data_IF_149999966018
#
_entry.id   IF_149999966018
#
_cell.length_a   1.000
_cell.length_b   1.000
_cell.length_c   1.000
_cell.angle_alpha   90.00
_cell.angle_beta   90.00
_cell.angle_gamma   90.00
#
_symmetry.space_group_name_H-M   'P 1'
#
loop_
_entity.id
_entity.type
_entity.pdbx_description
1 polymer ?
#
# COMPACT_ATOMS: atom_id res chain seq x y z
N UNK A 1 1.36 -3.07 -29.59
CA UNK A 1 1.49 -2.54 -28.63
C UNK A 1 0.26 -3.43 -27.22
N UNK A 2 1.07 -4.24 -26.69
CA UNK A 2 -0.01 -4.93 -25.63
C UNK A 2 -1.35 -3.87 -24.71
N UNK A 3 -2.31 -3.98 -25.42
CA UNK A 3 -2.64 -3.04 -24.52
C UNK A 3 -2.98 -3.74 -22.91
N UNK A 4 -2.95 -2.66 -22.32
CA UNK A 4 -2.94 -3.00 -20.57
C UNK A 4 -4.03 -2.80 -20.30
N UNK A 5 -4.59 -3.66 -20.23
CA UNK A 5 -5.92 -3.46 -19.63
C UNK A 5 -6.51 -2.72 -18.17
N UNK A 6 -5.35 -2.30 -17.40
CA UNK A 6 -5.42 -1.36 -16.32
C UNK A 6 -5.30 -0.12 -16.53
N UNK A 7 -4.98 0.56 -17.66
CA UNK A 7 -5.18 1.68 -18.34
C UNK A 7 -6.43 2.65 -18.13
N UNK A 8 -7.25 1.54 -18.73
CA UNK A 8 -8.74 1.87 -18.34
C UNK A 8 -9.95 1.57 -17.16
N UNK A 9 -9.09 1.39 -16.26
CA UNK A 9 -10.03 1.21 -15.09
C UNK A 9 -10.02 2.66 -14.56
N UNK A 10 -11.37 2.99 -13.81
CA UNK A 10 -12.01 4.61 -13.84
C UNK A 10 -10.88 5.36 -12.83
N UNK A 11 -9.82 4.45 -11.80
CA UNK A 11 -9.26 4.77 -10.89
C UNK A 11 -7.90 5.84 -11.77
N UNK A 12 -8.17 5.65 -12.61
CA UNK A 12 -7.61 6.44 -13.86
C UNK A 12 -7.73 7.34 -14.71
N UNK A 13 -8.93 7.31 -14.96
CA UNK A 13 -9.66 8.27 -15.83
C UNK A 13 -9.25 9.92 -16.09
N UNK A 14 -9.19 10.13 -14.86
CA UNK A 14 -8.41 11.62 -14.68
C UNK A 14 -6.83 11.72 -14.38
N UNK A 15 -5.94 10.71 -14.76
CA UNK A 15 -4.71 10.81 -14.40
C UNK A 15 -4.06 10.89 -15.76
N UNK A 16 -2.77 12.12 -15.29
CA UNK A 16 -2.25 12.34 -16.28
C UNK A 16 -1.25 11.20 -17.09
N UNK A 17 -1.04 11.39 -18.67
CA UNK A 17 -0.18 10.49 -19.59
C UNK A 17 1.35 9.81 -18.10
N UNK A 18 1.54 10.97 -17.65
CA UNK A 18 2.93 10.93 -17.08
C UNK A 18 2.75 10.58 -15.71
N UNK A 19 1.38 9.83 -15.54
CA UNK A 19 0.95 9.09 -13.71
C UNK A 19 0.91 7.76 -14.47
N UNK A 20 0.55 7.55 -15.78
CA UNK A 20 0.51 6.39 -15.90
C UNK A 20 1.69 5.42 -16.84
N UNK A 21 2.38 6.65 -17.24
CA UNK A 21 3.76 5.97 -17.39
C UNK A 21 4.60 5.38 -16.38
N UNK A 22 4.40 6.26 -15.09
CA UNK A 22 5.58 6.47 -13.53
C UNK A 22 4.75 5.18 -13.38
N UNK A 23 3.24 4.45 -13.45
CA UNK A 23 2.64 3.30 -12.95
C UNK A 23 3.07 2.11 -13.64
N UNK A 24 3.62 2.23 -15.16
CA UNK A 24 3.85 1.25 -15.91
C UNK A 24 5.08 0.97 -15.33
N UNK A 25 6.13 1.95 -15.43
CA UNK A 25 7.54 1.76 -14.89
C UNK A 25 7.71 1.20 -13.81
N UNK A 26 6.79 1.58 -12.71
CA UNK A 26 7.47 0.47 -11.32
C UNK A 26 6.54 -0.48 -11.40
N UNK A 27 5.47 -0.91 -12.30
CA UNK A 27 5.06 -2.10 -12.28
C UNK A 27 6.08 -3.20 -12.86
N UNK A 28 7.13 -2.83 -13.86
CA UNK A 28 8.31 -3.89 -14.11
C UNK A 28 8.84 -4.59 -13.37
N UNK A 29 9.34 -3.91 -12.16
CA UNK A 29 10.18 -3.65 -10.75
C UNK A 29 9.14 -4.98 -9.98
N UNK A 30 7.86 -4.63 -9.94
CA UNK A 30 7.09 -5.53 -9.57
C UNK A 30 6.61 -6.75 -9.96
N UNK A 31 6.15 -6.87 -11.06
CA UNK A 31 6.42 -7.97 -12.02
C UNK A 31 7.27 -8.86 -11.77
N UNK A 32 8.03 -8.53 -11.63
CA UNK A 32 10.04 -9.21 -11.35
C UNK A 32 9.91 -10.28 -10.52
N UNK A 33 8.99 -9.69 -9.19
CA UNK A 33 9.27 -10.44 -7.93
C UNK A 33 8.48 -11.95 -7.75
N UNK A 34 8.81 -12.75 -7.33
CA UNK A 34 8.34 -13.95 -7.07
C UNK A 34 7.55 -13.82 -5.94
N UNK A 35 6.72 -14.93 -5.91
CA UNK A 35 5.36 -15.10 -5.67
C UNK A 35 5.92 -14.77 -4.34
N UNK A 36 6.34 -15.28 -3.27
CA UNK A 36 6.45 -15.00 -1.64
C UNK A 36 6.96 -13.64 -1.51
N UNK A 37 7.84 -12.72 -2.41
CA UNK A 37 8.16 -11.35 -2.48
C UNK A 37 6.99 -10.48 -2.47
N UNK A 38 5.93 -11.20 -3.38
CA UNK A 38 4.72 -10.28 -3.91
C UNK A 38 3.73 -10.60 -2.24
N UNK A 39 3.39 -11.61 -1.83
CA UNK A 39 3.05 -12.24 -0.44
C UNK A 39 3.14 -11.43 0.74
N UNK A 40 4.66 -11.30 0.68
CA UNK A 40 5.41 -10.44 1.82
C UNK A 40 5.41 -8.52 1.31
N UNK A 41 5.07 -8.32 0.53
CA UNK A 41 4.94 -6.98 0.21
C UNK A 41 3.52 -6.89 0.16
N UNK A 42 2.32 -8.09 0.33
CA UNK A 42 1.09 -7.47 0.02
C UNK A 42 0.75 -7.51 1.24
N UNK A 43 1.56 -8.11 2.74
CA UNK A 43 1.48 -7.55 3.91
C UNK A 43 2.05 -6.53 4.43
N UNK A 44 2.66 -6.26 4.02
CA UNK A 44 3.77 -4.81 4.21
C UNK A 44 2.45 -3.66 3.51
N UNK A 45 1.98 -3.62 2.37
CA UNK A 45 1.05 -2.62 1.83
C UNK A 45 -0.13 -3.12 2.45
N UNK A 46 -0.80 -3.85 3.26
CA UNK A 46 -1.89 -3.72 3.84
C UNK A 46 -1.82 -2.99 5.11
N UNK A 47 -0.64 -3.13 5.97
CA UNK A 47 -0.47 -2.13 6.56
C UNK A 47 0.19 -0.90 6.19
N UNK A 48 0.33 -0.37 5.15
CA UNK A 48 0.49 1.01 4.45
C UNK A 48 -1.15 1.26 4.12
N UNK A 49 -1.66 0.82 3.43
CA UNK A 49 -2.90 0.97 2.95
C UNK A 49 -4.26 1.33 4.27
N UNK A 50 -3.94 0.64 5.32
CA UNK A 50 -4.63 1.00 7.08
C UNK A 50 -4.43 2.28 7.28
N UNK A 51 -3.12 2.29 7.48
CA UNK A 51 -2.88 3.47 7.92
C UNK A 51 -3.23 4.49 7.20
N UNK A 52 -2.65 4.56 6.00
CA UNK A 52 -3.22 5.48 5.39
C UNK A 52 -5.12 6.32 5.42
N UNK A 53 -5.77 5.27 4.97
CA UNK A 53 -6.72 5.58 5.28
C UNK A 53 -7.73 6.02 6.49
N UNK A 54 -6.59 5.47 7.44
CA UNK A 54 -6.64 5.93 9.07
C UNK A 54 -6.54 7.62 9.12
N UNK A 55 -5.23 7.54 8.50
CA UNK A 55 -4.36 9.35 8.48
C UNK A 55 -5.43 10.20 8.03
N UNK A 56 -5.72 9.90 6.46
CA UNK A 56 -7.23 10.82 5.97
C UNK A 56 -8.40 10.89 7.10
N UNK A 57 -9.07 9.84 7.38
CA UNK A 57 -10.06 10.20 8.07
C UNK A 57 -9.82 11.12 9.41
N UNK A 58 -8.78 10.61 9.90
CA UNK A 58 -8.63 11.95 10.98
C UNK A 58 -8.39 12.87 10.59
N UNK A 59 -7.47 13.29 9.81
CA UNK A 59 -7.26 14.92 9.20
C UNK A 59 -8.12 15.62 8.76
N UNK A 60 -9.70 14.75 7.60
CA UNK A 60 -10.86 15.45 7.61
C UNK A 60 -11.84 15.00 8.93
N UNK A 61 -11.56 15.14 9.91
CA UNK A 61 -12.27 14.89 10.81
C UNK A 61 -13.39 14.08 10.38
N UNK A 62 -13.28 13.06 9.73
CA UNK A 62 -14.43 11.89 9.21
C UNK A 62 -15.41 11.77 10.65
N UNK A 63 -16.75 11.51 10.61
CA UNK A 63 -17.66 10.65 11.72
C UNK A 63 -17.33 9.34 11.87
N UNK A 64 -16.85 8.87 11.09
CA UNK A 64 -16.17 7.28 11.41
C UNK A 64 -14.17 7.22 11.57
N UNK A 65 -14.20 8.10 12.21
CA UNK A 65 -12.76 8.21 12.84
C UNK A 65 -12.26 7.37 13.49
N UNK A 66 -11.31 6.79 13.76
CA UNK A 66 -10.90 5.80 15.36
C UNK A 66 -9.93 6.47 15.93
N UNK A 67 -9.68 7.60 16.36
CA UNK A 67 -9.01 8.36 17.00
C UNK A 67 -7.51 8.46 17.55
N UNK A 68 -7.14 9.09 17.76
CA UNK A 68 -5.70 9.69 17.90
C UNK A 68 -5.00 8.31 17.95
N UNK A 69 -5.52 7.74 19.27
CA UNK A 69 -4.83 6.43 19.73
C UNK A 69 -4.42 5.05 18.61
N UNK A 70 -5.27 4.74 17.89
CA UNK A 70 -4.95 3.75 16.86
C UNK A 70 -4.69 4.49 15.62
N UNK A 71 -4.86 5.93 15.29
CA UNK A 71 -4.16 6.37 14.28
C UNK A 71 -2.26 6.70 14.67
N UNK A 72 -2.05 6.87 16.01
CA UNK A 72 -0.68 6.35 16.79
C UNK A 72 0.22 5.43 16.37
N UNK A 73 -1.30 4.30 16.91
CA UNK A 73 -0.35 3.10 16.95
C UNK A 73 -0.06 2.32 15.25
N UNK A 74 -1.17 2.81 14.74
CA UNK A 74 -0.97 1.97 13.53
C UNK A 74 0.36 2.70 13.15
N UNK A 75 0.16 4.01 12.95
CA UNK A 75 1.74 4.78 12.35
C UNK A 75 2.62 4.27 13.11
N UNK A 76 2.96 4.24 13.93
CA UNK A 76 3.94 3.48 14.75
C UNK A 76 4.59 2.12 14.22
N UNK A 77 3.49 1.52 13.99
CA UNK A 77 3.96 -0.03 13.17
C UNK A 77 4.23 0.07 12.07
N UNK A 78 3.66 0.88 10.71
CA UNK A 78 4.17 1.07 9.79
C UNK A 78 5.76 1.91 10.03
N UNK A 79 5.84 2.57 10.79
CA UNK A 79 7.26 3.23 11.03
C UNK A 79 7.99 1.80 11.05
N UNK A 80 7.91 1.56 12.24
CA UNK A 80 8.76 0.48 13.04
C UNK A 80 9.21 -0.82 11.85
N UNK A 81 7.90 -1.29 11.00
CA UNK A 81 8.37 -2.28 10.25
C UNK A 81 9.48 -1.50 8.91
N UNK A 82 8.96 -0.31 8.33
CA UNK A 82 9.82 0.02 7.79
C UNK A 82 11.65 0.39 7.89
N UNK A 83 11.51 1.05 9.61
CA UNK A 83 13.29 0.59 10.24
C UNK A 83 13.33 -0.52 9.72
N UNK A 84 12.95 -1.42 10.64
CA UNK A 84 13.45 -2.66 11.34
C UNK A 84 13.36 -3.74 9.91
N UNK A 85 12.85 -3.15 9.16
CA UNK A 85 12.64 -4.47 7.03
C UNK A 85 11.55 -5.46 7.59
N UNK A 86 10.76 -5.67 8.79
CA UNK A 86 10.48 -6.77 9.73
C UNK A 86 9.05 -6.33 9.81
N UNK A 87 8.44 -7.63 9.69
CA UNK A 87 6.88 -7.45 10.15
C UNK A 87 6.61 -9.09 11.27
N UNK A 88 6.65 -8.41 12.39
CA UNK A 88 6.63 -9.38 13.91
C UNK A 88 5.16 -9.44 13.69
N UNK A 89 4.44 -10.60 13.43
CA UNK A 89 2.82 -11.13 13.65
C UNK A 89 2.72 -11.75 15.24
N UNK A 90 1.64 -10.98 15.89
CA UNK A 90 1.19 -12.31 16.48
C UNK A 90 1.53 -13.74 16.34
N UNK A 91 1.92 -14.44 17.50
CA UNK A 91 2.12 -15.83 17.53
C UNK A 91 3.48 -15.66 17.01
N UNK A 92 4.40 -15.25 16.89
CA UNK A 92 5.88 -14.60 16.46
C UNK A 92 6.37 -15.50 14.81
N UNK A 93 5.33 -15.53 13.96
CA UNK A 93 5.94 -15.10 12.67
C UNK A 93 6.54 -14.02 12.58
N UNK A 94 7.04 -14.28 11.32
CA UNK A 94 8.55 -12.92 10.70
C UNK A 94 8.31 -12.78 9.25
N UNK A 95 7.72 -11.55 9.22
CA UNK A 95 7.92 -11.37 7.54
C UNK A 95 8.97 -10.76 7.49
N UNK A 96 10.18 -11.30 6.40
CA UNK A 96 11.34 -10.63 6.54
C UNK A 96 11.17 -9.80 5.01
N UNK A 97 11.60 -8.57 5.37
CA UNK A 97 11.56 -7.34 3.88
C UNK A 97 13.20 -7.00 3.47
N UNK A 98 13.86 -7.35 4.18
CA UNK A 98 15.39 -7.10 3.62
C UNK A 98 15.83 -7.89 2.58
N UNK A 99 15.32 -8.31 1.72
CA UNK A 99 15.38 -8.96 0.12
C UNK A 99 15.46 -7.58 -0.38
N UNK A 100 16.67 -7.80 -1.39
CA UNK A 100 16.51 -6.67 -1.78
C UNK A 100 15.73 -5.67 -2.63
N UNK A 101 14.96 -6.80 -3.19
CA UNK A 101 13.58 -6.29 -4.19
C UNK A 101 12.74 -5.61 -3.58
N UNK A 102 12.53 -6.14 -2.42
CA UNK A 102 11.26 -5.36 -1.38
C UNK A 102 11.90 -4.47 -1.00
N UNK A 103 13.61 -4.06 -0.36
CA UNK A 103 13.82 -3.10 0.45
C UNK A 103 13.53 -1.89 -0.74
N UNK A 104 13.96 -1.90 -2.09
CA UNK A 104 14.40 -1.17 -3.11
C UNK A 104 13.15 -0.18 -3.07
N UNK A 105 12.38 -1.51 -3.38
CA UNK A 105 10.63 -0.55 -3.43
C UNK A 105 10.31 0.15 -2.42
N UNK A 106 10.73 -0.71 -1.28
CA UNK A 106 9.80 0.16 0.36
C UNK A 106 10.67 1.66 0.30
N UNK A 107 12.19 1.29 0.04
CA UNK A 107 12.76 3.04 0.42
C UNK A 107 12.42 3.80 -0.77
N UNK A 108 12.19 3.57 -2.15
CA UNK A 108 11.86 4.19 -3.03
C UNK A 108 10.80 5.01 -2.41
N UNK A 109 9.19 4.06 -2.03
CA UNK A 109 8.15 4.26 -1.45
C UNK A 109 8.44 5.72 -0.65
N UNK A 110 8.71 5.12 0.84
CA UNK A 110 9.58 5.98 1.65
C UNK A 110 10.69 7.36 1.08
N UNK A 111 11.31 7.18 0.03
CA UNK A 111 11.84 8.76 -0.14
C UNK A 111 11.23 9.48 -1.35
N UNK A 112 10.03 8.72 -2.13
CA UNK A 112 8.90 9.70 -2.80
C UNK A 112 7.97 10.19 -1.61
N UNK A 113 7.72 9.63 -0.56
CA UNK A 113 6.30 9.95 0.31
C UNK A 113 7.18 11.44 1.04
N UNK A 114 7.99 11.58 1.48
CA UNK A 114 9.03 12.49 2.07
C UNK A 114 9.24 13.49 1.30
N UNK A 115 10.05 13.43 -0.09
CA UNK A 115 10.31 14.58 -0.73
C UNK A 115 9.10 14.79 -1.71
N UNK A 116 7.88 14.43 -1.49
CA UNK A 116 7.06 14.91 -1.41
C UNK A 116 5.44 16.11 -1.33
N UNK A 117 6.30 16.09 0.10
CA UNK A 117 5.96 16.82 1.29
C UNK A 117 6.40 18.29 0.70
N UNK A 118 6.99 18.23 -0.04
CA UNK A 118 7.38 19.88 -0.57
C UNK A 118 7.41 20.22 -2.41
N UNK A 119 6.90 18.72 -2.97
CA UNK A 119 6.63 18.66 -4.21
C UNK A 119 5.46 17.91 -4.40
N UNK A 120 4.95 18.76 -5.45
CA UNK A 120 3.64 18.21 -5.67
C UNK A 120 3.97 17.00 -7.28
N UNK A 121 4.91 16.84 -7.94
CA UNK A 121 5.27 16.28 -8.61
C UNK A 121 5.63 14.90 -8.00
N UNK A 122 6.42 15.36 -8.08
CA UNK A 122 6.83 14.00 -7.00
C UNK A 122 5.95 13.16 -5.88
N UNK A 123 5.32 13.79 -5.07
CA UNK A 123 3.80 13.47 -4.53
C UNK A 123 3.01 12.21 -5.62
N UNK A 124 2.76 13.60 -7.09
CA UNK A 124 2.07 12.21 -7.99
C UNK A 124 3.21 10.62 -8.13
N UNK A 125 4.68 10.86 -7.51
CA UNK A 125 5.35 9.68 -8.80
C UNK A 125 5.12 8.88 -7.23
N UNK A 126 5.07 9.08 -6.15
CA UNK A 126 4.63 8.51 -5.22
C UNK A 126 3.64 7.68 -4.69
N UNK A 127 2.18 8.60 -5.36
CA UNK A 127 0.81 8.04 -5.88
C UNK A 127 0.74 6.85 -6.78
N UNK A 128 1.84 7.10 -7.62
CA UNK A 128 1.79 6.50 -8.88
C UNK A 128 2.17 4.31 -8.34
N UNK A 129 3.42 5.05 -7.69
CA UNK A 129 4.33 3.78 -7.00
C UNK A 129 2.86 2.90 -6.10
N UNK A 130 2.17 3.15 -5.26
CA UNK A 130 1.22 2.94 -4.79
C UNK A 130 -0.09 2.44 -5.40
N UNK A 131 -0.07 3.18 -6.64
CA UNK A 131 -1.13 2.49 -7.46
C UNK A 131 -0.74 1.10 -8.28
N UNK A 132 0.98 1.32 -8.70
CA UNK A 132 1.67 0.52 -9.20
C UNK A 132 1.30 -1.45 -8.07
N UNK A 133 1.72 -0.96 -6.79
CA UNK A 133 1.65 -2.02 -6.04
C UNK A 133 0.38 -2.50 -6.05
N UNK A 134 -0.72 -1.69 -5.91
CA UNK A 134 -2.25 -2.09 -6.11
C UNK A 134 -2.74 -2.91 -7.02
N UNK A 135 -1.82 -2.76 -8.26
CA UNK A 135 -2.14 -3.44 -9.81
C UNK A 135 -1.58 -4.53 -9.26
N UNK A 136 -0.37 -5.26 -9.22
CA UNK A 136 0.57 -5.98 -9.47
C UNK A 136 0.13 -6.92 -7.87
N UNK A 137 -0.16 -6.55 -7.00
CA UNK A 137 -0.36 -7.29 -5.79
C UNK A 137 -1.47 -7.71 -5.82
N UNK A 138 -2.71 -7.38 -6.52
CA UNK A 138 -4.12 -7.06 -6.23
C UNK A 138 -4.93 -8.85 -5.98
N UNK A 139 -4.18 -9.62 -6.35
CA UNK A 139 -4.67 -11.24 -6.23
C UNK A 139 -3.75 -11.50 -4.43
N UNK A 140 -2.87 -10.63 -4.16
CA UNK A 140 -2.64 -11.24 -2.62
C UNK A 140 -3.43 -10.18 -1.73
N UNK A 141 -3.45 -8.90 -2.15
CA UNK A 141 -4.36 -8.01 -1.35
C UNK A 141 -4.82 -8.50 0.24
N UNK A 142 -6.25 -8.96 -0.76
CA UNK A 142 -7.20 -9.69 0.53
C UNK A 142 -6.45 -10.60 1.28
N UNK A 143 -5.22 -11.76 0.92
CA UNK A 143 -4.88 -12.81 1.79
C UNK A 143 -4.17 -11.52 2.79
N UNK A 144 -3.16 -10.54 2.28
CA UNK A 144 -1.92 -9.75 3.20
C UNK A 144 -3.04 -8.86 4.04
N UNK A 145 -4.24 -8.46 3.82
CA UNK A 145 -4.86 -7.64 4.54
C UNK A 145 -5.27 -8.53 5.83
N UNK A 146 -5.80 -9.39 5.92
CA UNK A 146 -6.25 -10.56 6.94
C UNK A 146 -5.47 -11.06 7.22
N UNK A 147 -3.79 -11.44 7.35
CA UNK A 147 -2.94 -11.56 7.79
C UNK A 147 -2.12 -10.57 8.92
N UNK A 148 -1.99 -9.18 8.01
CA UNK A 148 -1.94 -8.27 9.02
C UNK A 148 -2.81 -8.02 10.24
N UNK A 149 -4.66 -8.13 9.54
CA UNK A 149 -5.14 -7.63 10.68
C UNK A 149 -5.17 -9.00 11.91
N UNK A 150 -4.80 -10.30 11.66
CA UNK A 150 -4.77 -10.96 12.81
C UNK A 150 -3.68 -11.28 13.57
N UNK A 151 -2.57 -10.70 12.62
CA UNK A 151 -1.40 -10.44 13.47
C UNK A 151 -0.71 -9.40 13.83
N UNK A 152 -0.91 -7.97 13.28
CA UNK A 152 -0.77 -6.56 13.55
C UNK A 152 -0.52 -6.68 15.40
N UNK A 153 -1.94 -7.14 16.10
CA UNK A 153 -2.03 -7.06 17.33
C UNK A 153 -2.97 -5.75 17.66
N UNK A 154 -3.51 -4.76 16.42
CA UNK A 154 -4.57 -4.18 16.05
C UNK A 154 -5.51 -3.91 15.82
N UNK A 155 -6.81 -3.93 16.53
CA UNK A 155 -8.22 -4.07 15.84
C UNK A 155 -8.53 -3.28 15.04
N UNK A 156 -8.88 -3.24 13.93
CA UNK A 156 -9.85 -3.07 13.07
C UNK A 156 -11.50 -2.62 12.96
N UNK A 157 -12.28 -1.71 12.63
CA UNK A 157 -14.00 -2.16 12.83
C UNK A 157 -13.71 -2.28 10.98
N UNK A 158 -14.74 -3.42 10.74
CA UNK A 158 -14.97 -3.95 9.32
C UNK A 158 -15.42 -2.68 8.24
N UNK A 159 -15.63 -1.68 8.41
CA UNK A 159 -16.26 -0.44 8.10
C UNK A 159 -15.19 -0.10 7.46
N UNK A 160 -13.91 -0.10 8.59
CA UNK A 160 -12.48 0.96 7.72
C UNK A 160 -11.76 -0.39 6.78
N UNK A 161 -12.08 -2.16 7.11
CA UNK A 161 -11.34 -3.22 6.10
C UNK A 161 -12.17 -2.77 5.03
N UNK A 162 -13.44 -2.77 4.74
CA UNK A 162 -14.65 -2.97 3.49
C UNK A 162 -13.93 -1.39 2.47
N UNK A 163 -13.75 -0.57 3.17
CA UNK A 163 -13.61 0.92 2.71
C UNK A 163 -12.24 0.57 2.07
N UNK A 164 -11.12 -0.07 2.88
CA UNK A 164 -9.69 -0.39 2.23
C UNK A 164 -9.77 -1.15 0.89
N UNK A 165 -10.67 -2.37 0.84
CA UNK A 165 -10.90 -3.14 -0.14
C UNK A 165 -11.29 -2.59 -1.43
N UNK A 166 -12.20 -1.55 -0.90
CA UNK A 166 -13.36 -0.64 -1.85
C UNK A 166 -12.35 -0.22 -2.59
N UNK A 167 -11.34 0.94 -2.27
CA UNK A 167 -11.11 1.91 -2.44
C UNK A 167 -9.45 0.94 -3.16
N UNK A 168 -8.65 0.40 -2.66
CA UNK A 168 -7.64 -0.33 -3.16
C UNK A 168 -7.87 -1.66 -3.66
N UNK A 169 -8.20 -2.18 -3.25
CA UNK A 169 -8.63 -3.73 -4.24
C UNK A 169 -9.46 -3.77 -5.52
N UNK A 170 -10.94 -3.44 -5.36
CA UNK A 170 -12.24 -3.35 -6.13
C UNK A 170 -11.08 -2.61 -7.75
N UNK A 171 -11.08 -1.15 -7.04
CA UNK A 171 -10.73 0.07 -7.98
C UNK A 171 -9.67 -0.72 -8.75
N UNK A 172 -9.29 -1.25 -8.19
CA UNK A 172 -7.70 -1.57 -9.23
C UNK A 172 -7.71 -3.07 -10.19
N UNK A 173 -9.00 -3.88 -9.63
CA UNK A 173 -9.49 -4.91 -10.14
C UNK A 173 -9.52 -5.41 -11.76
N UNK A 174 -8.76 -5.74 -12.82
CA UNK A 174 -8.92 -6.34 -13.87
C UNK A 174 -10.08 -6.98 -14.08
N UNK A 175 -10.48 -6.90 -15.00
CA UNK A 175 -11.49 -8.09 -15.53
C UNK A 175 -10.81 -9.31 -16.39
#
# INVERSE_FOLDING_TARGET
MVERPWRSLPVFDEKPPAFLDAVAAYGHALNALSLQQRRDLAVFKAAELLNALIQIRERRQAPDRLGDAVAKASFQRVRQVIRDRRIVLQGGEVIDLRDPALRDLIDEGCRLFHAGRKDAEVYQQALALSAAQCLALNDQLDEGIARYVDGSGLSFPDSLLQAVRTAFIEAYRTA
#
